data_IF_042653339201
#
_entry.id   IF_042653339201
#
_cell.length_a   1.000
_cell.length_b   1.000
_cell.length_c   1.000
_cell.angle_alpha   90.00
_cell.angle_beta   90.00
_cell.angle_gamma   90.00
#
_symmetry.space_group_name_H-M   'P 1'
#
loop_
_entity.id
_entity.type
_entity.pdbx_description
1 polymer ?
#
# COMPACT_ATOMS: atom_id res chain seq x y z
N UNK A 1 -27.32 45.83 34.21
CA UNK A 1 -26.38 45.76 34.24
C UNK A 1 -25.96 44.21 33.78
N UNK A 2 -26.68 43.62 32.45
CA UNK A 2 -26.45 42.34 32.42
C UNK A 2 -25.15 42.15 31.79
N UNK A 3 -23.85 41.36 32.05
CA UNK A 3 -22.65 40.79 31.71
C UNK A 3 -22.96 39.83 30.71
N UNK A 4 -22.92 40.02 29.29
CA UNK A 4 -23.09 38.87 28.61
C UNK A 4 -21.32 38.38 28.56
N UNK A 5 -21.60 37.13 28.88
CA UNK A 5 -20.21 36.04 28.98
C UNK A 5 -20.50 35.61 27.69
N UNK A 6 -19.38 36.08 26.75
CA UNK A 6 -19.41 35.19 25.00
C UNK A 6 -18.76 33.67 25.43
N UNK A 7 -18.94 32.60 25.27
CA UNK A 7 -18.42 31.64 25.64
C UNK A 7 -17.54 31.50 24.36
N UNK A 8 -16.71 31.56 24.03
CA UNK A 8 -15.79 31.17 22.85
C UNK A 8 -15.68 29.67 22.93
N UNK A 9 -16.23 28.65 21.68
CA UNK A 9 -16.25 27.33 21.20
C UNK A 9 -14.61 27.20 20.37
N UNK A 10 -13.77 26.84 21.25
CA UNK A 10 -12.57 26.34 20.78
C UNK A 10 -12.97 25.18 20.18
N UNK A 11 -13.12 25.24 18.55
CA UNK A 11 -13.06 23.62 17.77
C UNK A 11 -11.70 22.82 17.65
N UNK A 12 -11.70 21.88 18.35
CA UNK A 12 -10.59 21.09 17.90
C UNK A 12 -10.33 20.77 16.42
N UNK A 13 -9.81 21.61 16.42
CA UNK A 13 -9.13 20.76 14.85
C UNK A 13 -8.24 19.56 14.53
N UNK A 14 -9.05 18.60 14.48
CA UNK A 14 -8.83 17.14 14.64
C UNK A 14 -7.44 17.59 13.61
N UNK A 15 -6.15 17.48 14.38
CA UNK A 15 -4.78 17.02 13.18
C UNK A 15 -4.99 15.62 12.92
N UNK A 16 -4.93 15.40 11.97
CA UNK A 16 -4.49 14.04 11.29
C UNK A 16 -2.91 13.30 11.31
N UNK A 17 -3.14 12.58 12.13
CA UNK A 17 -1.87 11.99 12.68
C UNK A 17 -1.17 11.46 11.40
N UNK A 18 0.14 11.59 11.74
CA UNK A 18 1.49 10.99 10.72
C UNK A 18 0.87 9.54 10.21
N UNK A 19 0.81 9.10 9.06
CA UNK A 19 0.55 7.54 9.12
C UNK A 19 2.30 6.71 8.91
N UNK A 20 2.04 5.81 9.31
CA UNK A 20 3.27 4.53 9.12
C UNK A 20 3.50 4.08 7.95
N UNK A 21 4.36 4.03 7.16
CA UNK A 21 4.73 3.68 5.67
C UNK A 21 4.24 2.16 5.69
N UNK A 22 3.48 2.51 4.61
CA UNK A 22 2.39 1.25 4.85
C UNK A 22 1.13 1.59 3.54
N UNK A 23 0.09 0.67 3.44
CA UNK A 23 -0.83 0.75 2.81
C UNK A 23 -1.70 1.96 3.39
N UNK A 24 -2.40 2.65 2.93
CA UNK A 24 -3.54 3.52 3.01
C UNK A 24 -5.03 3.10 2.42
N UNK A 25 -4.91 3.03 1.33
CA UNK A 25 -6.40 2.51 0.55
C UNK A 25 -5.99 1.39 -0.22
N UNK A 26 -6.90 0.56 -0.71
CA UNK A 26 -6.98 -0.38 -1.94
C UNK A 26 -8.51 0.01 -2.50
N UNK A 27 -8.68 0.75 -3.50
CA UNK A 27 -9.81 0.78 -4.00
C UNK A 27 -10.35 -0.19 -4.98
N UNK A 28 -9.20 -0.56 -5.60
CA UNK A 28 -9.39 -1.71 -6.72
C UNK A 28 -10.54 -3.27 -5.72
N UNK A 29 -11.41 -3.97 -6.66
CA UNK A 29 -11.96 -5.00 -6.28
C UNK A 29 -10.51 -6.07 -6.39
N UNK A 30 -9.78 -5.57 -7.24
CA UNK A 30 -9.36 -7.20 -7.71
C UNK A 30 -7.92 -7.74 -6.44
N UNK A 31 -7.48 -8.96 -6.51
CA UNK A 31 -6.54 -9.20 -5.59
C UNK A 31 -5.25 -8.56 -5.42
N UNK A 32 -4.67 -7.74 -4.50
CA UNK A 32 -3.49 -7.28 -4.72
C UNK A 32 -2.36 -8.45 -4.16
N UNK A 33 -1.67 -8.92 -5.22
CA UNK A 33 -0.88 -9.64 -5.44
C UNK A 33 0.81 -9.85 -5.74
N UNK A 34 0.86 -8.82 -6.46
CA UNK A 34 2.33 -8.58 -6.79
C UNK A 34 2.83 -7.71 -6.15
N UNK A 35 4.24 -7.64 -6.14
CA UNK A 35 5.10 -6.85 -5.49
C UNK A 35 5.20 -5.51 -5.96
N UNK A 36 5.28 -3.99 -5.10
CA UNK A 36 5.58 -2.89 -5.85
C UNK A 36 6.55 -2.76 -4.64
N UNK A 37 7.74 -2.28 -4.92
CA UNK A 37 8.54 -1.18 -3.69
C UNK A 37 8.76 0.25 -4.24
N UNK A 38 8.93 0.81 -3.18
CA UNK A 38 9.12 2.25 -3.74
C UNK A 38 10.21 3.35 -2.82
N UNK A 39 11.22 3.50 -2.85
CA UNK A 39 12.23 4.13 -2.54
C UNK A 39 12.32 6.09 -2.82
N UNK A 40 12.11 6.59 -2.11
CA UNK A 40 12.15 8.00 -2.31
C UNK A 40 13.38 8.76 -1.40
N UNK A 41 13.57 9.87 -1.44
CA UNK A 41 14.05 11.17 -0.73
C UNK A 41 13.83 11.17 1.03
N UNK A 42 14.69 11.50 1.50
CA UNK A 42 14.67 11.14 3.15
C UNK A 42 13.96 12.37 3.92
N UNK A 43 13.78 13.72 3.03
CA UNK A 43 13.80 14.82 3.42
C UNK A 43 12.71 15.21 3.51
N UNK A 44 11.08 14.25 3.07
CA UNK A 44 9.78 14.76 3.01
C UNK A 44 9.66 13.52 2.68
N UNK A 45 8.34 13.62 3.67
CA UNK A 45 7.21 12.46 3.05
C UNK A 45 6.46 12.34 1.46
N UNK A 46 5.68 11.09 1.72
CA UNK A 46 5.31 10.89 0.51
C UNK A 46 3.94 10.18 0.43
N UNK A 47 2.80 10.36 -0.54
CA UNK A 47 1.64 10.23 -0.74
C UNK A 47 2.67 9.00 -2.35
N UNK A 48 2.31 7.94 -2.46
CA UNK A 48 2.06 7.23 -3.65
C UNK A 48 0.91 6.57 -3.94
N UNK A 49 0.28 6.67 -5.02
CA UNK A 49 -1.01 6.78 -5.53
C UNK A 49 -0.92 6.00 -6.77
N UNK A 50 -1.35 4.58 -7.08
CA UNK A 50 -1.63 4.03 -8.49
C UNK A 50 -3.06 4.01 -9.12
N UNK A 51 -2.83 4.55 -10.16
CA UNK A 51 -3.98 5.02 -10.70
C UNK A 51 -4.61 3.89 -12.09
N UNK A 52 -5.60 3.07 -12.48
CA UNK A 52 -5.52 2.64 -14.01
C UNK A 52 -5.58 3.97 -15.14
N UNK A 53 -5.59 3.28 -16.46
CA UNK A 53 -5.50 3.73 -17.57
C UNK A 53 -6.61 5.06 -17.50
N UNK A 54 -7.40 5.21 -16.81
CA UNK A 54 -8.83 6.07 -17.24
C UNK A 54 -8.73 7.10 -15.84
N UNK A 55 -7.63 6.69 -14.72
CA UNK A 55 -7.10 7.93 -13.84
C UNK A 55 -7.94 7.53 -12.83
N UNK A 56 -8.62 6.23 -12.79
CA UNK A 56 -9.23 6.13 -11.33
C UNK A 56 -8.18 5.07 -10.41
N UNK A 57 -8.48 5.48 -9.10
CA UNK A 57 -7.08 5.00 -8.33
C UNK A 57 -7.47 3.49 -7.66
N UNK A 58 -6.48 2.93 -7.95
CA UNK A 58 -6.55 1.71 -7.50
C UNK A 58 -6.11 1.23 -6.22
N UNK A 59 -4.66 1.84 -5.86
CA UNK A 59 -3.81 1.21 -4.35
C UNK A 59 -2.92 2.86 -4.23
N UNK A 60 -2.98 3.32 -2.74
CA UNK A 60 -2.61 4.40 -2.40
C UNK A 60 -1.15 3.81 -1.32
N UNK A 61 -0.44 4.48 -1.22
CA UNK A 61 0.49 4.02 0.26
C UNK A 61 1.01 5.27 0.72
N UNK A 62 1.25 5.30 2.02
CA UNK A 62 2.21 6.51 2.60
C UNK A 62 3.53 5.80 3.30
N UNK A 63 4.58 6.77 2.10
CA UNK A 63 6.07 6.58 2.85
C UNK A 63 7.25 7.35 3.31
N UNK A 64 7.04 7.19 4.53
CA UNK A 64 8.40 8.24 5.33
C UNK A 64 9.48 8.33 4.52
N UNK A 65 10.21 9.37 4.90
CA UNK A 65 11.18 10.49 4.53
C UNK A 65 12.29 9.10 4.54
N UNK A 66 13.15 8.31 3.95
CA UNK A 66 14.01 7.48 4.06
C UNK A 66 13.53 6.30 4.33
N UNK A 67 12.16 5.77 4.52
CA UNK A 67 11.96 4.89 4.66
C UNK A 67 11.99 3.94 2.93
N UNK A 68 11.37 2.68 2.99
CA UNK A 68 10.47 1.87 1.83
C UNK A 68 9.62 1.45 2.21
N UNK A 69 8.61 1.67 1.02
CA UNK A 69 7.57 1.43 1.12
C UNK A 69 7.44 -0.18 -0.04
N UNK A 70 6.51 -1.08 0.84
CA UNK A 70 6.66 -2.00 0.54
C UNK A 70 4.85 -2.46 0.19
N UNK A 71 4.30 -2.83 -0.91
CA UNK A 71 2.78 -2.88 -0.94
C UNK A 71 2.97 -4.44 -2.49
N UNK A 72 1.52 -4.77 -1.63
CA UNK A 72 0.96 -5.32 -2.85
C UNK A 72 -0.01 -4.92 -4.21
N UNK A 73 0.35 -4.83 -5.22
CA UNK A 73 -0.73 -4.21 -6.30
C UNK A 73 -1.24 -5.38 -7.31
N UNK A 74 -2.57 -5.17 -7.68
CA UNK A 74 -3.44 -5.71 -8.18
C UNK A 74 -2.91 -5.74 -9.52
N UNK A 75 -2.97 -6.66 -10.69
CA UNK A 75 -2.04 -6.79 -11.86
C UNK A 75 -3.34 -5.59 -12.64
N UNK A 76 -2.27 -5.23 -13.98
CA UNK A 76 -2.49 -4.17 -14.83
C UNK A 76 -1.62 -3.18 -15.40
N UNK A 77 -1.58 -2.26 -15.74
CA UNK A 77 -0.71 -1.22 -16.47
C UNK A 77 -0.64 0.28 -15.54
N UNK A 78 -0.56 0.70 -14.60
CA UNK A 78 -0.88 1.14 -13.65
C UNK A 78 0.05 2.60 -13.78
N UNK A 79 -0.41 4.10 -13.57
CA UNK A 79 0.08 5.33 -13.63
C UNK A 79 0.43 5.50 -12.24
N UNK A 80 2.05 5.95 -11.62
CA UNK A 80 2.11 6.42 -11.07
C UNK A 80 2.28 7.88 -10.58
N UNK A 81 1.15 8.33 -9.64
CA UNK A 81 1.17 9.79 -8.76
C UNK A 81 1.69 10.02 -7.50
N UNK A 82 3.02 10.75 -7.28
CA UNK A 82 3.33 11.31 -6.33
C UNK A 82 3.03 12.57 -5.66
N UNK A 83 2.70 12.69 -4.60
CA UNK A 83 2.18 13.83 -3.85
C UNK A 83 3.62 13.80 -2.58
N UNK A 84 4.26 14.97 -2.50
CA UNK A 84 5.60 14.67 -1.46
C UNK A 84 5.10 16.36 -0.50
N UNK A 85 5.70 16.44 0.85
CA UNK A 85 5.89 17.02 1.56
C UNK A 85 5.89 16.94 3.11
N UNK A 86 6.51 17.83 3.73
CA UNK A 86 6.59 17.44 5.39
C UNK A 86 5.41 17.05 6.17
N UNK A 87 6.26 16.37 7.35
CA UNK A 87 5.28 15.51 7.74
C UNK A 87 4.12 16.02 8.55
N UNK A 88 4.04 17.20 8.71
CA UNK A 88 3.06 18.07 9.90
C UNK A 88 2.23 18.64 8.73
N UNK A 89 2.30 18.32 7.29
CA UNK A 89 1.60 18.67 6.42
C UNK A 89 0.39 17.89 5.73
N UNK A 90 0.75 16.50 6.48
CA UNK A 90 -0.21 15.66 6.05
C UNK A 90 -1.64 15.89 6.50
N UNK A 91 -2.61 16.09 5.62
CA UNK A 91 -3.99 16.02 6.04
C UNK A 91 -5.23 14.62 4.94
N UNK A 92 -4.73 13.82 5.31
CA UNK A 92 -5.41 12.93 4.58
C UNK A 92 -5.14 12.53 2.77
N UNK A 93 -5.63 11.61 2.56
CA UNK A 93 -5.58 11.16 1.06
C UNK A 93 -5.98 12.14 -0.17
N UNK A 94 -7.33 12.80 0.28
CA UNK A 94 -8.03 14.14 -0.52
C UNK A 94 -6.61 15.42 -0.89
N UNK A 95 -6.59 15.59 0.34
CA UNK A 95 -5.27 16.93 0.24
C UNK A 95 -4.39 16.62 0.31
N UNK A 96 -3.81 15.56 1.04
CA UNK A 96 -2.64 15.19 1.20
C UNK A 96 -1.43 15.80 1.63
N UNK A 97 -0.63 16.84 0.69
CA UNK A 97 -0.09 17.88 1.70
C UNK A 97 -0.16 19.24 1.19
N UNK A 98 -1.36 19.21 0.94
CA UNK A 98 -1.62 20.55 0.20
C UNK A 98 -0.32 21.01 -0.74
N UNK A 99 0.41 20.39 -1.09
CA UNK A 99 1.10 20.39 -3.17
C UNK A 99 0.06 19.73 -4.18
N UNK A 100 0.32 19.95 -5.34
CA UNK A 100 0.13 18.97 -6.44
C UNK A 100 0.85 17.94 -6.50
N UNK A 101 0.09 16.69 -6.92
CA UNK A 101 0.30 15.40 -7.06
C UNK A 101 0.80 15.76 -8.56
N UNK A 102 2.63 15.13 -8.59
CA UNK A 102 3.31 15.06 -9.80
C UNK A 102 2.54 13.64 -10.56
N UNK A 103 2.15 13.29 -11.68
CA UNK A 103 2.22 12.28 -12.26
C UNK A 103 3.40 11.88 -12.75
N UNK A 104 3.96 10.85 -13.10
CA UNK A 104 5.23 10.39 -13.74
C UNK A 104 4.70 9.37 -14.40
N UNK A 105 5.58 9.63 -16.23
CA UNK A 105 5.11 9.90 -17.22
C UNK A 105 4.58 8.42 -17.75
N UNK A 106 5.42 7.54 -17.35
CA UNK A 106 5.82 6.08 -17.56
C UNK A 106 5.18 5.12 -16.93
N UNK A 107 3.96 4.37 -17.45
CA UNK A 107 3.23 3.57 -16.61
C UNK A 107 4.13 2.54 -16.12
N UNK A 108 3.43 1.76 -14.96
CA UNK A 108 4.19 0.33 -14.12
C UNK A 108 3.45 -0.64 -14.72
N UNK A 109 3.87 -1.90 -15.18
CA UNK A 109 3.32 -3.33 -15.52
C UNK A 109 3.30 -4.25 -13.96
N UNK A 110 2.18 -4.36 -13.80
CA UNK A 110 1.95 -5.66 -13.19
C UNK A 110 1.34 -6.71 -13.30
N UNK A 111 2.30 -8.09 -13.63
CA UNK A 111 1.72 -8.81 -14.62
C UNK A 111 1.39 -10.06 -14.18
N UNK A 112 0.80 -11.24 -13.86
CA UNK A 112 0.07 -12.48 -13.03
C UNK A 112 0.60 -13.07 -14.44
N UNK A 113 1.70 -14.18 -14.29
CA UNK A 113 2.40 -15.14 -15.31
C UNK A 113 1.97 -16.55 -14.56
N UNK A 114 0.95 -17.33 -14.68
CA UNK A 114 0.86 -18.85 -14.24
C UNK A 114 0.90 -18.10 -12.38
N UNK A 115 2.02 -18.65 -11.84
CA UNK A 115 2.45 -18.59 -10.68
C UNK A 115 3.44 -17.42 -10.43
N UNK A 116 4.04 -16.66 -11.32
CA UNK A 116 4.72 -15.48 -11.25
C UNK A 116 3.81 -14.49 -10.97
N UNK A 117 4.66 -13.21 -10.33
CA UNK A 117 3.89 -12.13 -9.84
C UNK A 117 5.35 -11.22 -10.28
N UNK A 118 5.51 -10.14 -11.52
CA UNK A 118 6.11 -9.66 -12.02
C UNK A 118 5.47 -8.19 -11.39
N UNK A 119 6.12 -7.46 -10.57
CA UNK A 119 6.02 -6.21 -10.39
C UNK A 119 7.48 -5.38 -10.38
N UNK A 120 6.93 -4.18 -9.75
CA UNK A 120 8.39 -3.36 -9.43
C UNK A 120 9.11 -2.74 -8.42
N UNK A 121 10.43 -2.73 -8.79
CA UNK A 121 11.50 -1.82 -7.47
C UNK A 121 11.42 0.07 -8.11
N UNK A 122 11.56 0.38 -7.81
CA UNK A 122 11.37 1.75 -8.35
C UNK A 122 12.32 2.90 -7.32
N UNK A 123 13.09 3.53 -7.44
CA UNK A 123 14.04 4.74 -6.58
C UNK A 123 13.37 5.87 -7.15
N UNK A 124 12.69 7.03 -6.86
CA UNK A 124 12.45 8.55 -6.87
C UNK A 124 13.39 9.21 -6.35
N UNK A 125 14.00 10.59 -6.88
CA UNK A 125 15.13 11.11 -6.87
C UNK A 125 14.51 12.65 -6.89
N UNK A 126 15.03 13.68 -6.30
CA UNK A 126 14.75 15.28 -6.92
C UNK A 126 15.10 15.30 -8.70
N UNK A 127 14.16 16.16 -8.83
CA UNK A 127 14.37 16.70 -10.51
C UNK A 127 13.72 18.11 -10.13
N UNK A 128 15.01 19.35 -10.19
CA UNK A 128 14.14 20.74 -10.17
C UNK A 128 13.34 20.59 -8.70
N UNK A 129 12.10 20.69 -8.90
CA UNK A 129 10.72 20.92 -7.69
C UNK A 129 9.41 19.42 -7.80
N UNK A 130 10.48 18.96 -8.89
CA UNK A 130 9.77 17.66 -9.02
C UNK A 130 10.50 16.27 -8.37
N UNK A 131 9.82 15.23 -8.56
CA UNK A 131 10.38 13.66 -8.89
C UNK A 131 10.51 12.89 -10.23
N UNK A 132 11.27 12.21 -9.85
CA UNK A 132 11.41 11.74 -11.46
C UNK A 132 11.88 9.86 -10.90
N UNK A 133 11.52 8.97 -11.96
CA UNK A 133 12.60 7.49 -11.47
C UNK A 133 13.73 8.13 -11.69
N UNK A 134 14.40 7.16 -10.97
CA UNK A 134 15.90 6.82 -11.47
C UNK A 134 16.52 5.94 -11.04
N UNK A 135 15.98 5.28 -10.99
CA UNK A 135 15.82 3.59 -10.93
C UNK A 135 14.84 2.63 -11.03
N UNK A 136 14.44 1.94 -11.76
CA UNK A 136 13.64 0.58 -11.87
C UNK A 136 13.99 -0.80 -12.56
N UNK A 137 13.76 -1.94 -11.35
CA UNK A 137 13.71 -2.90 -11.89
C UNK A 137 12.80 -4.07 -11.57
N UNK A 138 12.50 -4.93 -12.47
CA UNK A 138 11.69 -6.15 -12.00
C UNK A 138 11.69 -6.72 -10.67
N UNK A 139 10.56 -6.86 -10.15
CA UNK A 139 10.48 -7.62 -8.94
C UNK A 139 9.76 -9.01 -9.01
N UNK A 140 10.04 -9.74 -9.44
CA UNK A 140 9.60 -11.26 -9.48
C UNK A 140 9.48 -12.00 -8.20
N UNK A 141 8.15 -12.45 -7.49
CA UNK A 141 8.07 -13.39 -6.80
C UNK A 141 7.11 -14.82 -7.44
N UNK A 142 7.07 -15.45 -7.02
CA UNK A 142 6.30 -16.98 -6.69
C UNK A 142 5.68 -17.31 -6.35
N UNK A 143 4.25 -17.71 -6.52
CA UNK A 143 3.35 -18.31 -5.58
C UNK A 143 3.32 -19.42 -5.94
N UNK A 144 3.21 -20.12 -4.49
CA UNK A 144 3.63 -21.52 -4.68
C UNK A 144 1.80 -21.94 -3.88
N UNK A 145 0.82 -22.53 -3.83
CA UNK A 145 0.05 -23.31 -2.95
C UNK A 145 0.26 -24.80 -2.76
N UNK A 146 0.60 -25.06 -0.85
CA UNK A 146 0.66 -26.34 -0.76
C UNK A 146 -0.44 -26.77 -0.06
N UNK A 147 -0.71 -27.84 0.60
CA UNK A 147 -1.93 -28.19 1.21
C UNK A 147 -1.30 -28.78 2.19
N UNK A 148 -1.34 -27.82 3.36
CA UNK A 148 -1.22 -28.43 5.01
C UNK A 148 -2.22 -29.13 5.71
N UNK A 149 -1.86 -30.79 5.76
CA UNK A 149 -2.81 -31.67 6.58
C UNK A 149 -1.99 -31.73 8.10
N UNK A 150 -3.48 -31.49 8.51
CA UNK A 150 -3.44 -31.39 10.21
C UNK A 150 -4.33 -32.32 10.77
N UNK A 151 -3.95 -33.17 11.51
CA UNK A 151 -4.24 -34.31 12.05
C UNK A 151 -5.26 -33.59 13.23
N UNK A 152 -6.56 -33.68 13.39
CA UNK A 152 -7.54 -32.82 14.25
C UNK A 152 -8.11 -34.08 15.14
N UNK A 153 -8.30 -34.02 16.59
CA UNK A 153 -8.70 -35.25 17.03
C UNK A 153 -9.69 -33.95 17.43
N UNK A 154 -11.07 -34.18 17.73
CA UNK A 154 -12.39 -33.64 18.39
C UNK A 154 -13.11 -34.15 19.10
N UNK A 155 -13.09 -34.16 20.75
CA UNK A 155 -13.85 -35.34 21.88
C UNK A 155 -15.32 -34.20 21.66
N UNK A 156 -16.29 -35.48 21.31
CA UNK A 156 -18.14 -34.27 21.95
C UNK A 156 -18.10 -34.51 23.27
N UNK A 157 -18.81 -34.03 23.56
CA UNK A 157 -19.40 -33.84 24.99
C UNK A 157 -20.08 -35.36 25.49
N UNK A 158 -20.38 -36.24 24.60
CA UNK A 158 -20.38 -37.59 24.85
C UNK A 158 -19.37 -38.32 25.40
N UNK A 159 -17.98 -37.80 25.43
CA UNK A 159 -17.04 -38.71 25.60
C UNK A 159 -16.33 -39.57 24.24
N UNK A 160 -17.01 -39.19 22.99
CA UNK A 160 -16.90 -39.95 21.71
C UNK A 160 -15.67 -38.84 21.05
N UNK A 161 -14.15 -39.70 20.87
CA UNK A 161 -13.34 -38.71 19.96
C UNK A 161 -13.41 -39.31 18.31
N UNK A 162 -13.53 -38.22 17.50
CA UNK A 162 -13.16 -38.19 15.83
C UNK A 162 -11.98 -37.54 15.54
N UNK A 163 -10.89 -38.79 15.06
CA UNK A 163 -9.90 -38.40 14.60
C UNK A 163 -9.99 -37.75 13.04
N UNK A 164 -9.54 -36.53 12.49
CA UNK A 164 -10.18 -36.61 10.97
C UNK A 164 -8.77 -35.62 10.62
N UNK A 165 -8.40 -35.44 9.21
CA UNK A 165 -7.43 -34.72 8.92
C UNK A 165 -8.10 -33.45 8.46
N UNK A 166 -7.77 -32.42 8.55
CA UNK A 166 -8.06 -31.37 7.87
C UNK A 166 -6.87 -30.92 6.88
N UNK A 167 -7.47 -30.37 5.82
CA UNK A 167 -6.53 -29.76 4.67
C UNK A 167 -6.88 -28.22 4.55
N UNK A 168 -5.81 -27.57 4.63
CA UNK A 168 -5.85 -26.17 4.58
C UNK A 168 -4.71 -25.61 3.47
N UNK A 169 -5.44 -24.89 2.27
CA UNK A 169 -5.03 -24.24 1.86
C UNK A 169 -3.52 -23.05 2.19
N UNK A 170 -1.96 -23.38 2.06
CA UNK A 170 -1.48 -22.86 2.30
C UNK A 170 -0.43 -21.69 1.08
N UNK A 171 -0.96 -20.98 0.42
CA UNK A 171 -0.10 -20.28 -0.36
C UNK A 171 0.54 -19.62 0.29
N UNK A 172 2.00 -19.51 -0.38
CA UNK A 172 3.42 -19.15 0.09
C UNK A 172 4.15 -18.35 -1.38
N UNK A 173 4.72 -16.97 -0.45
CA UNK A 173 5.21 -16.62 -1.86
C UNK A 173 6.75 -16.71 -1.21
N UNK A 174 7.35 -17.08 -2.94
CA UNK A 174 9.03 -17.28 -2.87
C UNK A 174 9.59 -17.05 -3.91
N UNK A 175 11.02 -16.52 -3.77
CA UNK A 175 11.45 -16.31 -4.75
C UNK A 175 11.94 -17.06 -5.97
N UNK A 176 11.35 -16.62 -7.14
CA UNK A 176 11.73 -17.63 -8.43
C UNK A 176 12.83 -17.95 -8.76
N UNK A 177 12.70 -19.71 -9.21
CA UNK A 177 13.78 -19.84 -9.78
C UNK A 177 14.47 -19.56 -10.86
#
# INVERSE_FOLDING_TARGET
>A
MIRLLILLMVLPVAATARPVTGLLEKASPLPATIPLQVRAPADMDHAIILTDDQGAPVISGYLRGGAVLRLLVPPGDHRLTVASGPAQDWQGLPDMFGTPAIALPQPLPFVIDGTRREGQSITLSKDGDGLRITDRQNRVICQNAGWDTTRVVKTLPSGTQFRYVEQRLDPRSIPCD
#
